data_IF_514073335445
#
_entry.id   IF_514073335445
#
_cell.length_a   1.000
_cell.length_b   1.000
_cell.length_c   1.000
_cell.angle_alpha   90.00
_cell.angle_beta   90.00
_cell.angle_gamma   90.00
#
_symmetry.space_group_name_H-M   'P 1'
#
loop_
_entity.id
_entity.type
_entity.pdbx_description
1 polymer ?
#
# COMPACT_ATOMS: atom_id res chain seq x y z
N UNK A 1 -22.12 4.08 16.74
CA UNK A 1 -21.26 4.23 15.79
C UNK A 1 -20.53 4.90 14.77
N UNK A 2 -19.92 5.67 14.29
CA UNK A 2 -20.02 6.35 12.91
C UNK A 2 -19.50 5.15 11.95
N UNK A 3 -20.12 4.78 11.01
CA UNK A 3 -19.93 3.36 9.90
C UNK A 3 -18.41 4.33 9.32
N UNK A 4 -17.28 3.74 9.47
CA UNK A 4 -15.66 4.50 8.90
C UNK A 4 -16.28 4.16 7.62
N UNK A 5 -16.74 5.54 6.89
CA UNK A 5 -16.40 5.47 5.57
C UNK A 5 -15.22 5.08 4.58
N UNK A 6 -15.57 5.00 3.89
CA UNK A 6 -13.92 3.93 2.76
C UNK A 6 -14.71 4.88 1.52
N UNK A 7 -13.24 5.52 0.80
CA UNK A 7 -13.28 6.05 -0.33
C UNK A 7 -12.22 4.65 -1.36
N UNK A 8 -12.59 5.31 -2.82
CA UNK A 8 -11.11 4.56 -3.68
C UNK A 8 -10.21 5.68 -3.87
N UNK A 9 -8.73 5.55 -4.22
CA UNK A 9 -7.79 6.24 -4.35
C UNK A 9 -7.02 5.49 -5.59
N UNK A 10 -6.10 6.32 -6.30
CA UNK A 10 -5.29 5.57 -7.28
C UNK A 10 -3.95 5.54 -6.60
N UNK A 11 -2.75 4.73 -6.80
CA UNK A 11 -1.55 5.11 -6.53
C UNK A 11 -0.56 4.03 -7.76
N UNK A 12 -0.28 4.59 -8.52
CA UNK A 12 0.02 4.62 -9.58
C UNK A 12 -0.57 3.42 -10.31
N UNK A 13 -0.61 2.04 -10.63
CA UNK A 13 -1.99 1.47 -11.16
C UNK A 13 -2.58 1.14 -10.73
N UNK A 14 -3.14 0.91 -9.16
CA UNK A 14 -3.33 0.13 -8.52
C UNK A 14 -4.60 1.05 -7.65
N UNK A 15 -5.48 0.73 -7.60
CA UNK A 15 -7.03 1.11 -7.15
C UNK A 15 -7.18 0.59 -5.78
N UNK A 16 -6.86 1.44 -4.86
CA UNK A 16 -7.13 1.17 -3.16
C UNK A 16 -8.47 1.85 -2.70
N UNK A 17 -8.95 0.78 -1.46
CA UNK A 17 -10.18 1.23 -0.66
C UNK A 17 -9.38 1.62 0.44
N UNK A 18 -9.72 3.04 0.92
CA UNK A 18 -8.79 3.69 1.93
C UNK A 18 -10.19 4.01 3.54
N UNK A 19 -9.81 4.39 4.25
CA UNK A 19 -10.10 4.91 5.27
C UNK A 19 -10.54 6.25 4.48
N UNK A 20 -11.73 6.78 4.50
CA UNK A 20 -11.75 8.26 4.22
C UNK A 20 -10.84 9.58 4.86
N UNK A 21 -10.31 9.05 6.15
CA UNK A 21 -9.53 9.81 7.78
C UNK A 21 -8.28 9.84 6.93
N UNK A 22 -7.79 8.63 6.39
CA UNK A 22 -6.66 8.40 5.68
C UNK A 22 -5.95 9.53 4.93
N UNK A 23 -6.82 9.95 4.44
CA UNK A 23 -6.63 11.42 3.12
C UNK A 23 -6.31 12.60 3.96
N UNK A 24 -6.84 12.82 4.71
CA UNK A 24 -7.22 14.29 5.64
C UNK A 24 -6.40 14.22 6.68
N UNK A 25 -6.05 13.20 7.43
CA UNK A 25 -5.65 13.18 8.75
C UNK A 25 -4.09 13.11 8.30
N UNK A 26 -3.61 14.23 9.52
CA UNK A 26 -2.25 14.77 9.78
C UNK A 26 -1.50 13.20 10.02
N UNK A 27 -2.14 12.53 10.74
CA UNK A 27 -1.82 11.25 11.40
C UNK A 27 -2.85 10.36 10.99
N UNK A 28 -2.18 9.07 10.35
CA UNK A 28 -3.54 8.77 9.56
C UNK A 28 -4.16 7.51 10.37
N UNK A 29 -5.33 7.07 10.74
CA UNK A 29 -5.62 6.55 11.74
C UNK A 29 -5.08 5.03 11.30
N UNK A 30 -5.02 3.89 12.62
CA UNK A 30 -4.51 2.14 12.76
C UNK A 30 -5.78 1.77 12.37
N UNK A 31 -7.00 1.98 13.02
CA UNK A 31 -8.47 1.77 12.88
C UNK A 31 -9.57 2.53 11.70
N UNK A 32 -10.10 1.75 10.85
CA UNK A 32 -10.75 0.39 10.99
C UNK A 32 -9.17 -0.79 10.26
N UNK A 33 -8.58 -0.21 9.34
CA UNK A 33 -7.27 -0.38 8.87
C UNK A 33 -6.30 0.98 8.39
N UNK A 34 -4.85 0.77 8.19
CA UNK A 34 -3.93 1.95 8.43
C UNK A 34 -3.61 1.30 6.66
N UNK A 35 -3.18 3.26 6.11
CA UNK A 35 -3.05 3.81 4.99
C UNK A 35 -2.03 5.40 5.38
N UNK A 36 -1.11 5.54 4.44
CA UNK A 36 -0.65 6.60 4.72
C UNK A 36 0.09 7.31 3.09
N UNK A 37 -0.92 8.29 2.80
CA UNK A 37 -0.76 8.78 1.39
C UNK A 37 0.75 8.82 1.21
N UNK A 38 1.21 9.80 2.41
CA UNK A 38 2.83 10.34 2.37
C UNK A 38 3.66 9.30 2.17
N UNK A 39 3.66 7.72 2.52
CA UNK A 39 4.46 7.17 2.12
C UNK A 39 4.64 6.53 0.56
N UNK A 40 4.01 7.13 -0.02
CA UNK A 40 3.70 7.03 -2.11
C UNK A 40 5.59 6.72 -2.17
N UNK A 41 6.13 7.31 -1.96
CA UNK A 41 7.57 7.53 -2.42
C UNK A 41 8.56 5.99 -2.07
N UNK A 42 8.17 5.81 -0.56
CA UNK A 42 8.60 4.57 -0.26
C UNK A 42 8.12 3.78 -0.75
N UNK A 43 7.24 3.41 -1.14
CA UNK A 43 6.04 1.99 -1.96
C UNK A 43 7.26 2.02 -3.29
N UNK A 44 7.06 3.50 -4.27
CA UNK A 44 7.99 3.28 -5.64
C UNK A 44 8.62 2.73 -5.45
N UNK A 45 9.85 3.32 -4.90
CA UNK A 45 10.97 3.02 -4.99
C UNK A 45 11.23 1.09 -4.52
N UNK A 46 10.14 0.71 -3.38
CA UNK A 46 10.29 -0.64 -3.03
C UNK A 46 10.33 -1.41 -4.62
N UNK A 47 8.74 -0.85 -5.42
CA UNK A 47 8.74 -1.80 -6.78
C UNK A 47 9.58 -1.57 -7.60
N UNK A 48 10.43 -0.29 -7.88
CA UNK A 48 11.55 -0.39 -8.63
C UNK A 48 12.37 -1.58 -7.76
N UNK A 49 13.18 -1.45 -6.94
CA UNK A 49 14.02 -2.63 -5.93
C UNK A 49 13.45 -4.27 -6.77
N UNK A 50 12.09 -4.11 -6.67
CA UNK A 50 11.13 -5.55 -6.93
C UNK A 50 11.73 -5.80 -8.22
N UNK A 51 11.84 -4.75 -9.03
CA UNK A 51 11.34 -5.04 -10.92
C UNK A 51 13.01 -5.27 -11.20
N UNK A 52 14.33 -5.14 -10.27
CA UNK A 52 15.68 -5.75 -10.21
C UNK A 52 15.35 -7.25 -10.26
N UNK A 53 14.76 -7.80 -9.32
CA UNK A 53 14.75 -9.00 -9.46
C UNK A 53 13.76 -10.21 -10.37
N UNK A 54 13.14 -9.64 -10.97
CA UNK A 54 12.20 -10.12 -12.07
C UNK A 54 12.99 -11.23 -13.12
N UNK A 55 14.28 -10.74 -13.72
CA UNK A 55 14.86 -11.96 -14.60
C UNK A 55 14.63 -12.74 -13.78
N UNK A 56 15.54 -13.02 -12.18
CA UNK A 56 15.45 -14.12 -11.58
C UNK A 56 14.53 -14.80 -10.96
N UNK A 57 13.14 -14.16 -10.47
CA UNK A 57 11.79 -14.65 -10.68
C UNK A 57 11.58 -15.57 -11.56
N UNK A 58 11.52 -15.51 -12.64
CA UNK A 58 11.58 -16.12 -13.60
C UNK A 58 12.66 -17.03 -14.08
N UNK A 59 13.59 -17.42 -13.25
CA UNK A 59 13.82 -18.30 -13.86
C UNK A 59 14.06 -19.52 -12.23
N UNK A 60 13.83 -18.84 -11.21
CA UNK A 60 13.90 -19.64 -9.91
C UNK A 60 12.46 -18.75 -8.97
N UNK A 61 11.32 -19.46 -9.07
CA UNK A 61 10.27 -18.91 -8.41
C UNK A 61 10.83 -18.22 -6.80
N UNK A 62 10.51 -16.89 -6.81
CA UNK A 62 11.03 -16.61 -5.20
C UNK A 62 9.50 -15.95 -4.61
N UNK A 63 9.51 -16.05 -3.25
CA UNK A 63 8.21 -15.59 -2.30
C UNK A 63 8.41 -14.36 -1.71
N UNK A 64 7.94 -13.35 -1.95
CA UNK A 64 7.71 -11.99 -1.00
C UNK A 64 6.62 -11.82 -0.05
N UNK A 65 7.39 -11.06 1.51
CA UNK A 65 6.24 -11.34 2.34
C UNK A 65 6.34 -9.66 2.30
N UNK A 66 4.79 -9.11 2.94
CA UNK A 66 4.13 -8.22 4.03
C UNK A 66 3.64 -8.55 5.06
N UNK A 67 4.53 -8.44 5.64
CA UNK A 67 4.22 -9.09 7.11
C UNK A 67 3.12 -7.40 7.97
N UNK A 68 3.22 -6.34 7.40
CA UNK A 68 2.77 -5.11 8.22
C UNK A 68 1.80 -4.18 6.81
N UNK A 69 1.53 -5.09 5.87
CA UNK A 69 0.90 -4.20 4.82
C UNK A 69 0.11 -3.15 4.82
N UNK A 70 -0.69 -3.32 5.95
CA UNK A 70 -2.09 -1.88 6.45
C UNK A 70 -3.60 -2.96 5.82
N UNK A 71 -3.54 -1.52 4.49
CA UNK A 71 -4.80 -2.07 3.53
C UNK A 71 -3.84 -2.83 2.04
N UNK A 72 -2.45 -3.34 2.65
CA UNK A 72 -2.14 -3.59 0.82
C UNK A 72 -1.57 -3.08 -0.24
N UNK A 73 -0.88 -1.59 0.42
CA UNK A 73 -0.42 -0.73 -1.04
C UNK A 73 0.86 -1.18 -1.98
N UNK A 74 1.59 -2.05 -1.26
CA UNK A 74 3.18 -2.18 -1.71
C UNK A 74 2.78 -3.22 -2.75
#
# INVERSE_FOLDING_TARGET
MSSSQFVETIEGKTRLLVPASSLSGKVPPKVPAFFNPSAKLNRDISVLVYKTFVPEINKNPKTFGDPFGGIGAR
#
